data_IF_299947070970
#
_entry.id   IF_299947070970
#
_cell.length_a   1.000
_cell.length_b   1.000
_cell.length_c   1.000
_cell.angle_alpha   90.00
_cell.angle_beta   90.00
_cell.angle_gamma   90.00
#
_symmetry.space_group_name_H-M   'P 1'
#
loop_
_entity.id
_entity.type
_entity.pdbx_description
1 polymer ?
#
# COMPACT_ATOMS: atom_id res chain seq x y z
N UNK A 1 73.69 -40.86 -39.10
CA UNK A 1 72.59 -40.03 -37.69
C UNK A 1 71.56 -39.00 -38.36
N UNK A 2 70.29 -39.32 -37.71
CA UNK A 2 69.21 -38.88 -37.97
C UNK A 2 68.93 -37.58 -37.00
N UNK A 3 68.71 -36.49 -37.67
CA UNK A 3 68.15 -35.25 -36.72
C UNK A 3 66.26 -35.90 -36.08
N UNK A 4 66.01 -35.50 -35.15
CA UNK A 4 65.04 -35.45 -34.31
C UNK A 4 64.59 -33.88 -34.42
N UNK A 5 63.25 -34.27 -35.18
CA UNK A 5 62.44 -32.80 -35.05
C UNK A 5 61.58 -32.87 -33.92
N UNK A 6 61.51 -31.86 -33.17
CA UNK A 6 60.37 -31.65 -32.08
C UNK A 6 59.17 -30.75 -32.55
N UNK A 7 58.09 -31.66 -31.98
CA UNK A 7 56.74 -31.37 -32.85
C UNK A 7 56.16 -30.04 -31.44
N UNK A 8 55.83 -29.26 -32.39
CA UNK A 8 55.36 -27.93 -31.57
C UNK A 8 53.81 -28.06 -31.44
N UNK A 9 53.48 -27.99 -29.90
CA UNK A 9 52.23 -28.35 -29.40
C UNK A 9 51.69 -27.26 -29.04
N UNK A 10 50.70 -27.12 -30.23
CA UNK A 10 49.26 -26.40 -29.94
C UNK A 10 48.90 -26.02 -28.86
N UNK A 11 48.75 -25.32 -28.04
CA UNK A 11 47.42 -24.93 -26.88
C UNK A 11 46.39 -24.63 -27.92
N UNK A 12 45.32 -25.53 -27.48
CA UNK A 12 43.98 -25.11 -27.64
C UNK A 12 44.18 -24.32 -27.23
N UNK A 13 43.52 -22.85 -26.81
CA UNK A 13 42.88 -21.80 -25.77
C UNK A 13 41.34 -22.45 -26.07
N UNK A 14 40.66 -23.31 -25.53
CA UNK A 14 39.24 -22.95 -24.95
C UNK A 14 38.86 -21.37 -24.65
N UNK A 15 38.48 -21.17 -25.32
CA UNK A 15 37.58 -19.41 -25.50
C UNK A 15 36.06 -20.17 -24.55
N UNK A 16 36.05 -19.98 -22.93
CA UNK A 16 35.08 -19.96 -22.22
C UNK A 16 34.24 -19.17 -22.83
N UNK A 17 33.07 -19.01 -23.32
CA UNK A 17 31.82 -18.83 -23.89
C UNK A 17 31.39 -18.00 -22.56
N UNK A 18 31.44 -16.66 -22.14
CA UNK A 18 30.85 -16.28 -21.04
C UNK A 18 29.62 -15.83 -21.05
N UNK A 19 28.79 -16.79 -20.07
CA UNK A 19 27.51 -16.87 -20.17
C UNK A 19 26.95 -15.39 -19.65
N UNK A 20 26.39 -14.79 -20.36
CA UNK A 20 25.76 -13.11 -20.09
C UNK A 20 25.65 -13.15 -18.66
N UNK A 21 25.94 -12.15 -17.94
CA UNK A 21 25.60 -11.75 -16.68
C UNK A 21 24.76 -11.64 -16.82
N UNK A 22 23.42 -12.37 -15.75
CA UNK A 22 22.34 -11.81 -15.43
C UNK A 22 21.91 -10.52 -15.09
N UNK A 23 21.46 -9.55 -15.55
CA UNK A 23 21.54 -8.41 -15.37
C UNK A 23 20.60 -8.45 -14.37
N UNK A 24 21.11 -7.21 -13.18
CA UNK A 24 20.37 -7.40 -11.71
C UNK A 24 19.17 -6.48 -12.21
N UNK A 25 17.51 -6.98 -12.09
CA UNK A 25 17.12 -6.61 -12.19
C UNK A 25 16.24 -5.31 -11.62
N UNK A 26 17.00 -4.91 -10.62
CA UNK A 26 16.96 -4.02 -9.60
C UNK A 26 17.96 -2.92 -9.67
N UNK A 27 19.51 -2.99 -10.53
CA UNK A 27 20.45 -2.01 -10.77
C UNK A 27 19.58 -0.77 -11.19
N UNK A 28 18.44 -0.48 -12.17
CA UNK A 28 18.19 0.99 -12.03
C UNK A 28 17.05 1.76 -11.67
N UNK A 29 16.70 0.65 -10.40
CA UNK A 29 15.27 0.54 -9.16
C UNK A 29 15.93 1.94 -8.25
N UNK A 30 15.19 2.92 -8.34
CA UNK A 30 15.08 4.08 -7.38
C UNK A 30 14.19 4.05 -6.40
N UNK A 31 15.14 3.96 -5.22
CA UNK A 31 13.36 3.90 -3.81
C UNK A 31 13.58 4.85 -3.40
N UNK A 32 12.59 5.82 -3.11
CA UNK A 32 12.57 7.19 -2.27
C UNK A 32 12.80 6.78 -0.83
N UNK A 33 13.55 7.45 -0.20
CA UNK A 33 13.87 7.47 1.40
C UNK A 33 13.85 8.61 1.85
N UNK A 34 12.43 8.97 2.23
CA UNK A 34 12.06 10.51 2.40
C UNK A 34 11.06 10.32 3.23
N UNK A 35 10.97 11.40 4.61
CA UNK A 35 9.89 11.10 5.80
C UNK A 35 8.29 11.33 5.12
N UNK A 36 7.87 11.37 3.66
CA UNK A 36 6.90 11.91 3.35
C UNK A 36 6.97 11.44 2.05
N UNK A 37 7.32 12.43 0.85
CA UNK A 37 7.48 12.19 -0.40
C UNK A 37 8.32 13.42 -0.70
N UNK A 38 8.98 13.08 -2.37
CA UNK A 38 9.79 14.28 -2.99
C UNK A 38 9.21 14.67 -4.12
N UNK A 39 9.46 15.67 -4.67
CA UNK A 39 8.83 16.02 -6.18
C UNK A 39 9.80 15.95 -7.26
N UNK A 40 9.09 15.06 -8.11
CA UNK A 40 9.44 14.75 -9.39
C UNK A 40 9.37 16.50 -10.46
N UNK A 41 10.29 16.98 -11.02
CA UNK A 41 10.39 18.01 -11.81
C UNK A 41 10.98 17.61 -13.06
N UNK A 42 10.68 19.03 -14.03
CA UNK A 42 10.34 18.83 -15.12
C UNK A 42 11.93 18.96 -15.67
N UNK A 43 13.17 19.33 -14.67
CA UNK A 43 14.72 19.92 -14.76
C UNK A 43 15.43 19.22 -14.15
N UNK A 44 16.65 19.06 -13.90
CA UNK A 44 17.56 18.97 -13.29
C UNK A 44 17.82 20.35 -12.00
N UNK A 45 16.33 20.90 -11.62
CA UNK A 45 16.66 22.06 -10.79
C UNK A 45 15.73 22.56 -10.18
N UNK A 46 15.76 22.69 -8.85
CA UNK A 46 14.90 23.66 -7.50
C UNK A 46 13.77 24.13 -7.88
N UNK A 47 14.15 24.87 -9.21
CA UNK A 47 13.12 26.41 -9.25
C UNK A 47 12.36 25.59 -10.43
N UNK A 48 12.69 24.21 -11.48
CA UNK A 48 11.70 23.74 -12.22
C UNK A 48 10.24 23.66 -11.99
N UNK A 49 9.31 23.44 -12.46
CA UNK A 49 7.88 22.65 -12.43
C UNK A 49 7.93 21.23 -11.60
N UNK A 50 6.89 20.89 -10.35
CA UNK A 50 7.16 19.84 -10.11
C UNK A 50 5.76 19.06 -10.83
N UNK A 51 5.87 17.70 -11.67
CA UNK A 51 4.91 17.24 -12.77
C UNK A 51 4.43 16.29 -11.25
N UNK A 52 4.72 16.09 -10.56
CA UNK A 52 4.67 14.98 -9.60
C UNK A 52 5.35 14.43 -8.48
N UNK A 53 4.67 13.57 -7.28
CA UNK A 53 5.26 13.00 -6.14
C UNK A 53 5.89 11.68 -5.73
N UNK A 54 7.03 11.84 -5.69
CA UNK A 54 7.22 10.16 -5.13
C UNK A 54 7.36 10.11 -3.74
N UNK A 55 6.43 9.45 -3.66
CA UNK A 55 6.11 9.17 -1.87
C UNK A 55 7.59 8.46 -1.10
N UNK A 56 7.40 7.88 -0.20
CA UNK A 56 8.41 7.23 0.81
C UNK A 56 7.73 5.90 0.66
N UNK A 57 8.67 4.97 0.18
CA UNK A 57 9.06 3.51 -0.01
C UNK A 57 8.51 3.25 -1.67
N UNK A 58 7.89 4.51 -2.49
CA UNK A 58 8.15 4.56 -3.91
C UNK A 58 9.21 4.43 -4.55
N UNK A 59 8.75 3.61 -6.00
CA UNK A 59 9.84 3.47 -6.74
C UNK A 59 10.34 4.34 -8.10
N UNK A 60 10.89 4.30 -8.58
CA UNK A 60 11.11 4.81 -9.98
C UNK A 60 12.31 3.99 -10.68
N UNK A 61 12.19 3.91 -12.04
CA UNK A 61 13.34 3.86 -13.03
C UNK A 61 13.90 4.68 -13.28
N UNK A 62 15.43 4.42 -12.84
CA UNK A 62 16.46 5.37 -13.49
C UNK A 62 16.67 5.80 -15.28
N UNK A 63 16.21 6.45 -15.79
CA UNK A 63 17.36 6.78 -17.23
C UNK A 63 18.05 7.31 -17.26
N UNK A 64 19.03 8.27 -16.63
CA UNK A 64 19.96 8.71 -16.77
C UNK A 64 20.18 9.35 -15.29
N UNK A 65 21.70 9.69 -15.01
CA UNK A 65 22.44 10.49 -13.97
C UNK A 65 22.50 11.87 -14.64
N UNK A 66 22.09 12.89 -14.26
CA UNK A 66 22.85 14.25 -14.48
C UNK A 66 22.91 14.74 -13.03
N UNK A 67 24.16 15.64 -12.91
CA UNK A 67 24.82 16.35 -12.17
C UNK A 67 23.94 16.39 -10.53
N UNK A 68 23.82 15.32 -9.79
CA UNK A 68 23.11 15.72 -8.16
C UNK A 68 21.48 15.37 -8.37
N UNK A 69 21.34 14.77 -9.73
CA UNK A 69 19.61 14.54 -10.26
C UNK A 69 19.75 13.03 -10.77
N UNK A 70 19.07 12.14 -10.97
CA UNK A 70 18.19 11.10 -11.81
C UNK A 70 16.86 11.82 -12.38
N UNK A 71 17.45 11.42 -13.85
CA UNK A 71 15.96 11.56 -14.82
C UNK A 71 15.64 10.58 -14.18
N UNK A 72 14.57 9.87 -14.04
CA UNK A 72 13.07 8.87 -13.69
C UNK A 72 12.47 8.94 -14.15
N UNK A 73 11.57 7.56 -14.39
CA UNK A 73 10.13 7.52 -14.78
C UNK A 73 9.35 6.58 -13.73
N UNK A 74 8.45 6.95 -12.91
CA UNK A 74 7.87 6.16 -12.14
C UNK A 74 6.27 6.15 -12.41
N UNK A 75 5.46 5.34 -13.14
CA UNK A 75 3.99 5.38 -13.34
C UNK A 75 4.03 5.84 -14.74
N UNK A 76 2.95 7.41 -14.54
CA UNK A 76 2.99 7.67 -15.57
C UNK A 76 3.63 9.15 -15.77
N UNK A 77 4.40 9.23 -15.02
CA UNK A 77 5.67 10.38 -14.34
C UNK A 77 7.01 10.37 -14.65
N UNK A 78 7.43 11.25 -15.80
CA UNK A 78 8.99 11.06 -16.25
C UNK A 78 9.70 12.10 -15.75
N UNK A 79 10.56 12.64 -14.84
CA UNK A 79 11.35 13.90 -14.64
C UNK A 79 12.45 13.37 -14.17
N UNK A 80 12.78 14.74 -12.98
CA UNK A 80 13.80 14.65 -11.88
C UNK A 80 13.80 14.50 -10.78
N UNK A 81 14.69 13.81 -10.05
CA UNK A 81 14.17 14.05 -8.40
C UNK A 81 15.97 13.88 -8.24
N UNK A 82 16.23 14.88 -6.95
CA UNK A 82 17.28 14.83 -6.49
C UNK A 82 17.92 13.55 -5.73
N UNK A 83 19.28 13.34 -5.95
CA UNK A 83 19.87 12.40 -5.90
C UNK A 83 19.68 11.92 -4.52
N UNK A 84 19.86 12.42 -3.56
CA UNK A 84 20.32 12.44 -2.31
C UNK A 84 18.77 11.83 -1.41
N UNK A 85 17.93 11.95 -1.98
CA UNK A 85 16.54 11.57 -1.58
C UNK A 85 16.03 9.65 -2.29
N UNK A 86 16.82 9.44 -2.81
CA UNK A 86 16.51 7.92 -3.50
C UNK A 86 17.46 7.03 -3.39
N UNK A 87 17.55 6.04 -3.21
CA UNK A 87 18.59 4.64 -3.01
C UNK A 87 18.40 3.96 -4.38
N UNK A 88 19.55 3.85 -5.31
CA UNK A 88 19.30 3.05 -6.52
C UNK A 88 19.83 1.84 -6.68
N UNK A 89 19.86 0.71 -7.22
CA UNK A 89 20.27 -0.50 -7.20
C UNK A 89 20.65 -1.20 -5.85
N UNK A 90 19.65 -0.99 -4.72
CA UNK A 90 19.66 -1.84 -3.72
C UNK A 90 18.55 -2.37 -3.51
N UNK A 91 19.31 -4.08 -3.84
CA UNK A 91 18.03 -5.02 -3.95
C UNK A 91 17.37 -5.51 -2.86
N UNK A 92 18.19 -5.61 -1.45
CA UNK A 92 17.49 -5.84 -0.17
C UNK A 92 16.13 -4.75 0.13
N UNK A 93 16.44 -3.17 -0.04
CA UNK A 93 15.16 -2.30 0.01
C UNK A 93 14.25 -2.77 -1.01
N UNK A 94 14.44 -2.79 -1.84
CA UNK A 94 13.84 -2.87 -3.61
C UNK A 94 13.22 -4.46 -3.02
N UNK A 95 13.50 -5.25 -2.36
CA UNK A 95 12.36 -6.69 -2.30
C UNK A 95 11.65 -6.49 -0.80
N UNK A 96 12.45 -5.42 -0.31
CA UNK A 96 11.56 -5.28 1.41
C UNK A 96 10.35 -4.22 1.23
N UNK A 97 10.65 -2.91 0.43
CA UNK A 97 9.38 -2.29 -0.55
C UNK A 97 8.45 -2.90 -1.48
N UNK A 98 9.04 -3.54 -2.00
CA UNK A 98 8.21 -4.05 -3.25
C UNK A 98 6.85 -5.78 -2.90
N UNK A 99 5.87 -5.47 -3.39
CA UNK A 99 4.96 -6.96 -3.75
C UNK A 99 5.75 -7.92 -4.40
N UNK A 100 6.05 -8.57 -4.25
CA UNK A 100 6.32 -9.95 -5.25
C UNK A 100 5.29 -10.79 -5.42
N UNK A 101 5.38 -10.14 -6.90
CA UNK A 101 3.92 -11.19 -7.43
C UNK A 101 4.34 -12.41 -8.80
N UNK A 102 3.85 -13.80 -8.93
CA UNK A 102 3.73 -14.52 -9.57
C UNK A 102 2.42 -14.63 -10.35
N UNK A 103 2.65 -14.07 -11.73
CA UNK A 103 1.55 -13.80 -12.78
C UNK A 103 1.69 -15.14 -13.34
N UNK A 104 0.58 -15.93 -13.55
CA UNK A 104 0.13 -17.03 -14.30
C UNK A 104 0.63 -16.82 -15.32
N UNK A 105 1.08 -18.02 -16.64
CA UNK A 105 1.21 -17.73 -17.38
C UNK A 105 0.17 -17.54 -18.81
N UNK A 106 0.22 -17.14 -19.57
CA UNK A 106 -1.23 -16.97 -20.45
C UNK A 106 -1.49 -18.08 -21.36
N UNK A 107 -1.00 -19.00 -21.33
CA UNK A 107 -0.91 -20.41 -21.79
C UNK A 107 -1.75 -21.68 -20.93
N UNK A 108 -1.13 -21.21 -19.68
CA UNK A 108 -1.97 -21.89 -18.80
C UNK A 108 -3.31 -21.31 -18.38
N UNK A 109 -4.22 -22.30 -19.20
CA UNK A 109 -5.87 -21.87 -19.43
C UNK A 109 -6.21 -22.10 -17.43
N UNK A 110 -5.54 -22.78 -16.64
CA UNK A 110 -6.37 -22.79 -15.44
C UNK A 110 -4.65 -24.13 -14.73
N UNK A 111 -3.87 -23.39 -13.55
CA UNK A 111 -3.09 -23.75 -12.50
C UNK A 111 -4.11 -24.13 -11.39
N UNK A 112 -3.11 -25.26 -10.86
CA UNK A 112 -3.50 -25.53 -9.62
C UNK A 112 -2.77 -25.10 -8.22
N UNK A 113 -3.47 -24.40 -7.50
CA UNK A 113 -2.55 -24.16 -5.91
C UNK A 113 -2.84 -25.28 -5.28
N UNK A 114 -1.49 -25.84 -4.46
CA UNK A 114 -1.22 -27.23 -4.07
C UNK A 114 -1.05 -26.66 -2.42
N UNK A 115 -1.27 -27.83 -1.59
CA UNK A 115 -1.00 -27.69 -0.74
C UNK A 115 0.15 -27.92 0.22
N UNK A 116 1.61 -28.90 -1.05
CA UNK A 116 2.24 -28.76 -0.47
C UNK A 116 3.31 -28.57 -1.78
N UNK A 117 4.43 -28.40 -2.19
CA UNK A 117 5.14 -28.37 -3.68
C UNK A 117 5.30 -29.91 -4.09
N UNK A 118 4.13 -30.55 -4.54
CA UNK A 118 4.61 -31.27 -5.22
C UNK A 118 3.15 -31.64 -5.74
N UNK A 119 3.28 -32.47 -7.20
CA UNK A 119 2.42 -32.45 -8.36
C UNK A 119 0.84 -33.50 -7.37
N UNK A 120 1.59 -34.62 -6.41
CA UNK A 120 0.64 -35.65 -5.91
C UNK A 120 -0.21 -34.55 -5.11
N UNK A 121 0.56 -33.75 -4.38
CA UNK A 121 -0.73 -32.79 -2.93
C UNK A 121 -1.87 -32.70 -3.63
N UNK A 122 -2.44 -32.46 -2.72
CA UNK A 122 -4.33 -32.11 -2.34
C UNK A 122 -4.21 -30.87 -3.20
N UNK A 123 -4.98 -30.44 -4.16
CA UNK A 123 -5.61 -29.16 -5.18
C UNK A 123 -5.87 -28.26 -3.49
N UNK A 124 -5.31 -27.21 -3.22
CA UNK A 124 -6.02 -25.98 -2.34
C UNK A 124 -7.60 -25.15 -3.53
N UNK A 125 -6.71 -24.81 -4.31
CA UNK A 125 -7.49 -23.51 -5.18
C UNK A 125 -6.99 -23.61 -6.89
N UNK A 126 -7.71 -23.07 -7.80
CA UNK A 126 -7.25 -22.96 -8.97
C UNK A 126 -7.41 -21.48 -9.21
N UNK A 127 -6.30 -20.89 -10.12
CA UNK A 127 -6.07 -20.07 -10.82
C UNK A 127 -6.41 -20.12 -12.00
N UNK A 128 -6.34 -18.81 -12.89
CA UNK A 128 -6.58 -18.69 -14.47
C UNK A 128 -5.30 -18.15 -15.12
N UNK A 129 -5.08 -18.43 -16.17
CA UNK A 129 -4.20 -17.87 -16.95
C UNK A 129 -4.03 -16.03 -16.78
N UNK A 130 -2.68 -15.50 -16.66
CA UNK A 130 -2.50 -14.02 -16.44
C UNK A 130 -2.82 -13.21 -14.95
N UNK A 131 -3.78 -14.34 -13.95
CA UNK A 131 -3.94 -13.98 -12.67
C UNK A 131 -2.46 -13.42 -12.24
N UNK A 132 -2.75 -12.44 -11.18
CA UNK A 132 -1.52 -12.04 -10.38
C UNK A 132 -1.77 -12.78 -8.99
N UNK A 133 -0.48 -13.30 -8.85
CA UNK A 133 -0.84 -13.77 -7.65
C UNK A 133 0.47 -13.29 -6.17
N UNK A 134 -0.07 -12.71 -5.04
CA UNK A 134 0.85 -12.64 -4.11
C UNK A 134 2.25 -13.89 -3.88
N UNK A 135 2.68 -13.38 -3.68
CA UNK A 135 4.34 -14.60 -3.63
C UNK A 135 4.34 -14.16 -2.11
N UNK A 136 4.49 -15.14 -1.05
CA UNK A 136 4.53 -15.11 0.42
C UNK A 136 6.50 -16.59 0.80
N UNK A 137 6.77 -16.82 -0.38
CA UNK A 137 8.18 -17.66 -0.32
C UNK A 137 8.23 -18.47 -1.84
N UNK A 138 9.42 -18.43 -1.82
CA UNK A 138 10.58 -18.57 -3.19
C UNK A 138 11.06 -19.38 -2.58
N UNK A 139 11.51 -19.76 -1.31
CA UNK A 139 12.56 -20.96 -1.09
C UNK A 139 12.71 -22.49 -1.76
N UNK A 140 11.51 -23.03 -2.02
CA UNK A 140 11.68 -24.05 -2.29
C UNK A 140 11.78 -24.26 -3.99
N UNK A 141 12.56 -25.13 -4.27
CA UNK A 141 13.05 -25.00 -5.90
C UNK A 141 12.10 -25.59 -6.57
N UNK A 142 11.69 -25.29 -7.85
CA UNK A 142 10.58 -25.25 -8.66
C UNK A 142 9.42 -24.72 -7.88
N UNK A 143 8.86 -24.65 -7.04
CA UNK A 143 8.13 -24.18 -6.39
C UNK A 143 7.81 -22.25 -5.91
N UNK A 144 6.62 -22.04 -6.21
CA UNK A 144 6.53 -20.54 -5.43
C UNK A 144 4.91 -20.57 -4.95
N UNK A 145 5.28 -20.45 -3.28
CA UNK A 145 4.35 -20.13 -2.25
C UNK A 145 3.69 -19.04 -2.67
N UNK A 146 1.95 -19.17 -2.50
CA UNK A 146 1.55 -17.92 -2.82
C UNK A 146 -0.09 -17.98 -1.95
N UNK A 147 -0.83 -16.83 -1.77
CA UNK A 147 -1.51 -16.40 -1.01
C UNK A 147 -2.92 -16.87 -2.47
N UNK A 148 -3.94 -17.14 -2.01
CA UNK A 148 -5.04 -16.79 -2.77
C UNK A 148 -6.17 -16.84 -1.74
N UNK A 149 -7.99 -16.70 -2.19
CA UNK A 149 -8.93 -16.74 -1.41
C UNK A 149 -9.19 -17.84 -0.45
N UNK A 150 -8.41 -19.15 -0.87
CA UNK A 150 -8.94 -20.48 0.03
C UNK A 150 -7.83 -20.22 0.70
N UNK A 151 -6.46 -19.80 0.92
CA UNK A 151 -5.07 -20.11 1.80
C UNK A 151 -4.01 -19.62 1.39
N UNK A 152 -3.03 -20.04 1.80
CA UNK A 152 -1.47 -19.98 1.08
C UNK A 152 -1.34 -21.77 0.47
N UNK A 153 -0.86 -21.66 -0.93
CA UNK A 153 -0.08 -22.82 -1.46
C UNK A 153 0.86 -22.62 -2.27
N UNK A 154 0.70 -23.66 -2.63
CA UNK A 154 2.12 -23.67 -3.85
C UNK A 154 1.73 -24.12 -5.28
N UNK A 155 2.30 -23.35 -6.00
CA UNK A 155 2.43 -23.41 -7.61
C UNK A 155 3.56 -24.02 -8.01
N UNK A 156 3.95 -24.18 -9.39
CA UNK A 156 5.11 -24.59 -10.27
C UNK A 156 5.40 -23.48 -10.98
N UNK A 157 6.96 -23.10 -10.68
CA UNK A 157 7.37 -21.99 -11.19
C UNK A 157 7.90 -22.19 -12.36
N UNK A 158 7.09 -23.64 -12.97
CA UNK A 158 7.42 -23.50 -14.61
C UNK A 158 6.19 -22.66 -15.42
N UNK A 159 4.88 -22.67 -13.87
CA UNK A 159 3.97 -21.95 -15.14
C UNK A 159 3.35 -20.67 -14.56
N UNK A 160 4.74 -19.92 -14.24
CA UNK A 160 4.22 -18.66 -13.35
C UNK A 160 5.33 -17.51 -13.54
N UNK A 161 5.26 -16.48 -13.93
CA UNK A 161 6.68 -15.41 -14.02
C UNK A 161 6.79 -14.31 -13.11
N UNK A 162 7.76 -14.20 -12.40
CA UNK A 162 8.21 -13.83 -11.25
C UNK A 162 8.51 -12.21 -11.56
N UNK A 163 7.39 -11.37 -10.78
CA UNK A 163 7.93 -9.79 -10.80
C UNK A 163 8.07 -9.18 -9.71
N UNK A 164 8.38 -8.46 -9.55
CA UNK A 164 8.27 -7.05 -8.24
C UNK A 164 7.57 -5.85 -8.15
N UNK A 165 6.20 -5.72 -7.79
CA UNK A 165 5.49 -4.31 -8.19
C UNK A 165 6.14 -3.37 -7.11
N UNK A 166 6.16 -1.99 -7.20
CA UNK A 166 6.16 -0.98 -6.36
C UNK A 166 5.05 0.00 -6.42
N UNK A 167 4.72 0.36 -5.42
CA UNK A 167 4.53 1.60 -5.44
C UNK A 167 5.01 2.81 -6.34
N UNK A 168 4.34 3.30 -7.47
CA UNK A 168 4.54 4.69 -8.25
C UNK A 168 4.33 5.90 -8.13
N UNK A 169 5.32 6.96 -8.27
CA UNK A 169 4.59 7.88 -8.53
C UNK A 169 3.50 8.58 -8.58
N UNK A 170 2.82 9.69 -7.63
CA UNK A 170 1.09 10.21 -8.10
C UNK A 170 1.78 11.23 -8.98
N UNK A 171 1.00 11.67 -9.94
CA UNK A 171 1.01 12.27 -11.32
C UNK A 171 0.42 14.09 -10.47
N UNK A 172 0.68 14.82 -11.02
CA UNK A 172 0.53 16.22 -10.40
C UNK A 172 -1.30 16.50 -10.49
N UNK A 173 -1.73 15.07 -11.74
CA UNK A 173 -3.46 15.39 -12.12
C UNK A 173 -3.79 14.11 -11.19
N UNK A 174 -2.92 13.08 -10.91
CA UNK A 174 -4.21 12.08 -10.37
C UNK A 174 -4.04 12.52 -8.73
N UNK A 175 -2.88 13.30 -8.11
CA UNK A 175 -3.27 14.00 -7.03
C UNK A 175 -4.45 14.84 -7.12
N UNK A 176 -4.17 15.48 -8.35
CA UNK A 176 -6.00 16.83 -8.23
C UNK A 176 -6.69 15.81 -8.35
N UNK A 177 -7.09 14.91 -8.77
CA UNK A 177 -8.25 13.71 -9.15
C UNK A 177 -8.63 12.85 -7.76
N UNK A 178 -7.47 12.80 -6.79
CA UNK A 178 -8.11 12.33 -5.53
C UNK A 178 -8.24 13.45 -4.43
N UNK A 179 -7.64 14.36 -4.59
CA UNK A 179 -8.17 15.66 -3.64
C UNK A 179 -9.82 15.77 -4.07
N UNK A 180 -9.73 16.08 -5.33
CA UNK A 180 -11.44 16.43 -5.91
C UNK A 180 -12.46 15.69 -5.63
N UNK A 181 -12.11 14.07 -5.30
CA UNK A 181 -12.36 12.95 -4.99
C UNK A 181 -13.00 13.05 -3.37
N UNK A 182 -11.85 13.42 -2.83
CA UNK A 182 -11.35 13.36 -1.38
C UNK A 182 -12.72 14.77 -0.66
N UNK A 183 -12.45 16.32 -1.82
CA UNK A 183 -13.38 16.94 -1.19
C UNK A 183 -14.85 16.45 -1.74
N UNK A 184 -15.12 15.94 -2.81
CA UNK A 184 -17.02 15.58 -3.06
C UNK A 184 -17.23 14.48 -2.22
N UNK A 185 -16.52 13.29 -1.18
CA UNK A 185 -16.51 12.47 -0.52
C UNK A 185 -16.86 13.31 0.82
N UNK A 186 -16.45 14.10 1.15
CA UNK A 186 -16.74 14.35 2.45
C UNK A 186 -17.99 15.36 2.63
N UNK A 187 -18.03 16.04 1.30
CA UNK A 187 -19.01 17.58 0.78
C UNK A 187 -20.77 16.40 0.84
N UNK A 188 -20.33 14.92 0.55
CA UNK A 188 -21.67 14.18 0.37
C UNK A 188 -21.80 13.39 1.88
N UNK A 189 -20.61 13.23 2.71
CA UNK A 189 -20.99 13.11 3.88
C UNK A 189 -21.43 13.99 4.73
N UNK A 190 -21.14 14.94 4.84
CA UNK A 190 -21.62 16.63 5.30
C UNK A 190 -23.46 17.05 5.31
N UNK A 191 -23.66 16.86 3.74
CA UNK A 191 -25.15 16.89 3.26
C UNK A 191 -25.53 15.43 3.74
N UNK A 192 -25.41 14.14 4.11
CA UNK A 192 -25.63 13.02 4.63
C UNK A 192 -25.84 13.55 6.12
N UNK A 193 -25.16 13.84 6.76
CA UNK A 193 -24.94 14.00 8.58
C UNK A 193 -26.27 15.37 8.72
N UNK A 194 -26.13 16.69 7.73
CA UNK A 194 -27.05 17.25 7.70
C UNK A 194 -28.38 16.86 7.50
N UNK A 195 -28.53 15.97 6.68
CA UNK A 195 -30.10 15.54 6.16
C UNK A 195 -30.68 14.62 7.24
N UNK A 196 -29.64 13.82 8.34
CA UNK A 196 -30.25 13.14 9.25
C UNK A 196 -30.23 14.16 10.44
N UNK A 197 -29.81 14.81 10.86
CA UNK A 197 -29.60 15.63 11.70
C UNK A 197 -31.15 16.50 11.90
N UNK A 198 -31.70 16.93 10.54
CA UNK A 198 -32.92 17.14 10.01
C UNK A 198 -34.09 16.33 10.07
N UNK A 199 -33.79 15.32 10.07
CA UNK A 199 -34.97 13.88 10.45
C UNK A 199 -35.14 13.70 12.17
N UNK A 200 -33.80 13.87 12.38
CA UNK A 200 -34.18 13.75 13.98
C UNK A 200 -34.64 14.93 14.47
N UNK A 201 -34.65 16.52 14.28
CA UNK A 201 -35.37 17.90 14.64
C UNK A 201 -36.44 17.25 14.22
N UNK A 202 -36.89 16.74 13.19
CA UNK A 202 -38.76 16.45 12.68
C UNK A 202 -39.08 16.29 13.59
N UNK A 203 -38.64 14.85 13.73
CA UNK A 203 -39.29 13.39 14.96
C UNK A 203 -39.06 14.43 16.24
N UNK A 204 -38.17 15.07 16.66
CA UNK A 204 -38.44 15.61 18.21
C UNK A 204 -39.76 16.64 18.14
N UNK A 205 -40.23 17.56 17.29
CA UNK A 205 -41.08 18.22 17.11
C UNK A 205 -42.26 17.87 17.22
N UNK A 206 -42.45 16.53 17.29
CA UNK A 206 -43.90 15.74 17.29
C UNK A 206 -44.31 14.96 18.73
N UNK A 207 -43.19 15.05 20.05
CA UNK A 207 -43.66 14.77 20.74
C UNK A 207 -43.64 16.34 22.35
N UNK A 208 -44.51 16.81 22.52
CA UNK A 208 -44.27 17.82 23.46
C UNK A 208 -44.36 17.50 24.42
N UNK A 209 -43.31 17.24 25.53
CA UNK A 209 -43.13 17.65 26.80
C UNK A 209 -42.24 18.05 27.66
N UNK A 210 -42.31 19.03 28.34
CA UNK A 210 -41.37 19.10 29.46
C UNK A 210 -39.91 19.33 29.48
N UNK A 211 -39.45 20.50 29.82
CA UNK A 211 -37.48 20.89 29.87
C UNK A 211 -36.94 19.82 30.54
N UNK A 212 -35.71 19.87 30.33
CA UNK A 212 -34.74 19.41 31.15
C UNK A 212 -33.43 19.71 30.16
N UNK A 213 -32.42 21.07 30.95
CA UNK A 213 -30.86 21.23 30.45
C UNK A 213 -30.24 20.08 29.59
N UNK A 214 -30.22 19.97 28.63
CA UNK A 214 -29.17 18.27 28.13
C UNK A 214 -27.51 19.21 28.64
N UNK A 215 -27.90 18.80 30.07
CA UNK A 215 -26.35 17.98 30.36
C UNK A 215 -25.87 17.15 29.62
N UNK A 216 -24.88 17.28 29.08
CA UNK A 216 -24.09 16.35 27.67
C UNK A 216 -23.70 15.04 29.06
N UNK A 217 -24.20 14.15 29.23
CA UNK A 217 -24.01 13.02 29.98
C UNK A 217 -22.79 12.38 29.22
N UNK A 218 -21.35 12.81 29.93
CA UNK A 218 -20.17 12.06 29.57
C UNK A 218 -20.52 10.39 29.37
N UNK A 219 -20.15 10.47 28.08
CA UNK A 219 -20.42 8.95 28.08
C UNK A 219 -19.52 8.06 28.04
N UNK A 220 -20.28 7.94 29.44
CA UNK A 220 -19.57 6.94 30.26
C UNK A 220 -19.66 5.33 29.48
N UNK A 221 -17.97 5.56 29.39
CA UNK A 221 -17.16 4.10 29.08
C UNK A 221 -18.17 2.60 28.63
N UNK A 222 -19.49 2.89 28.16
CA UNK A 222 -20.00 1.75 27.60
C UNK A 222 -20.56 2.11 26.17
N UNK A 223 -21.00 2.80 25.50
CA UNK A 223 -20.77 2.87 24.41
C UNK A 223 -18.99 3.64 23.41
N UNK A 224 -17.88 3.91 24.26
CA UNK A 224 -16.84 3.97 24.02
C UNK A 224 -16.09 2.67 24.05
N UNK A 225 -16.16 1.94 25.00
CA UNK A 225 -16.17 0.44 24.99
C UNK A 225 -16.55 -0.59 23.46
N UNK A 226 -17.90 -0.31 23.57
CA UNK A 226 -18.49 -1.32 21.79
C UNK A 226 -17.54 -0.65 20.69
N UNK A 227 -17.72 1.11 20.70
CA UNK A 227 -17.00 1.38 19.43
C UNK A 227 -15.13 0.60 19.58
N UNK A 228 -14.90 0.52 20.35
CA UNK A 228 -13.98 -0.04 20.62
C UNK A 228 -13.32 -1.53 20.21
N UNK A 229 -14.23 -2.38 20.89
CA UNK A 229 -14.49 -3.75 20.55
C UNK A 229 -14.87 -3.69 19.31
N UNK A 230 -15.71 -3.37 18.56
CA UNK A 230 -16.31 -2.97 17.47
C UNK A 230 -14.94 -3.06 16.07
N UNK A 231 -14.00 -1.53 16.86
CA UNK A 231 -12.94 -1.62 15.35
C UNK A 231 -12.38 -2.85 15.98
N UNK A 232 -11.82 -3.07 16.80
CA UNK A 232 -10.81 -3.94 17.19
C UNK A 232 -10.81 -5.68 16.26
N UNK A 233 -12.05 -5.95 15.92
CA UNK A 233 -12.25 -7.37 14.54
C UNK A 233 -11.98 -6.97 13.59
N UNK A 234 -11.14 -5.65 13.26
CA UNK A 234 -11.12 -5.60 11.52
C UNK A 234 -9.08 -5.29 11.93
N UNK A 235 -9.00 -5.70 13.23
CA UNK A 235 -7.43 -5.95 13.41
C UNK A 235 -6.42 -6.70 12.06
N UNK A 236 -6.07 -6.14 11.34
CA UNK A 236 -4.92 -7.28 10.16
C UNK A 236 -5.61 -7.18 8.81
N UNK A 237 -6.88 -6.30 8.80
CA UNK A 237 -7.55 -5.67 7.45
C UNK A 237 -6.54 -5.10 6.62
N UNK A 238 -6.09 -5.03 5.16
CA UNK A 238 -5.30 -4.48 4.36
C UNK A 238 -5.62 -2.58 4.81
N UNK A 239 -4.63 -2.15 4.31
CA UNK A 239 -4.94 -0.75 4.58
C UNK A 239 -5.00 -0.19 2.62
N UNK A 240 -6.03 0.49 2.85
CA UNK A 240 -6.08 1.01 1.49
C UNK A 240 -6.17 2.42 1.70
N UNK A 241 -5.32 3.63 0.79
CA UNK A 241 -5.89 4.38 0.36
C UNK A 241 -7.00 5.23 0.25
N UNK A 242 -7.36 6.03 0.77
CA UNK A 242 -8.93 6.51 0.14
C UNK A 242 -9.90 5.36 0.69
N UNK A 243 -9.76 4.08 0.89
CA UNK A 243 -10.67 3.19 1.73
C UNK A 243 -11.39 3.19 2.20
N UNK A 244 -12.58 2.77 2.57
CA UNK A 244 -13.49 2.60 3.62
C UNK A 244 -14.09 1.39 4.13
N UNK A 245 -13.95 0.82 3.49
CA UNK A 245 -14.43 -0.76 3.68
C UNK A 245 -13.29 -1.06 5.04
N UNK A 246 -14.25 -1.88 5.97
CA UNK A 246 -13.70 -2.29 7.06
C UNK A 246 -12.97 -3.82 6.93
N UNK A 247 -13.73 -4.76 5.87
CA UNK A 247 -13.26 -5.76 5.20
C UNK A 247 -12.03 -5.87 4.47
N UNK A 248 -12.41 -4.64 3.30
CA UNK A 248 -11.95 -5.20 2.08
C UNK A 248 -10.66 -3.55 1.98
N UNK A 249 -10.40 -2.73 3.06
CA UNK A 249 -9.27 -1.94 2.96
C UNK A 249 -10.06 -0.56 3.14
N UNK A 250 -9.38 -0.21 4.36
CA UNK A 250 -9.84 1.28 4.76
C UNK A 250 -8.31 1.95 5.23
N UNK A 251 -8.18 3.33 4.51
CA UNK A 251 -7.52 4.41 5.30
C UNK A 251 -7.83 4.98 7.24
N UNK A 252 -6.79 5.67 7.41
CA UNK A 252 -6.93 6.05 8.63
C UNK A 252 -8.39 6.70 9.42
N UNK A 253 -8.25 7.45 8.39
CA UNK A 253 -9.79 7.98 8.49
C UNK A 253 -10.99 7.69 8.16
N UNK A 254 -11.18 6.77 7.06
CA UNK A 254 -11.88 6.08 6.37
C UNK A 254 -12.28 4.80 7.24
N UNK A 255 -11.30 4.34 8.02
CA UNK A 255 -11.51 3.34 9.07
C UNK A 255 -12.29 3.62 10.01
N UNK A 256 -12.04 5.01 11.10
CA UNK A 256 -12.39 5.56 11.86
C UNK A 256 -13.88 6.15 11.11
N UNK A 257 -14.17 6.92 10.29
CA UNK A 257 -15.22 7.09 9.67
C UNK A 257 -16.23 5.81 9.53
N UNK A 258 -16.06 4.78 9.38
CA UNK A 258 -16.60 3.71 8.96
C UNK A 258 -17.08 2.75 10.51
N UNK A 259 -16.16 2.56 11.10
CA UNK A 259 -16.43 2.20 12.69
C UNK A 259 -17.33 3.42 13.35
N UNK A 260 -17.39 4.34 13.34
CA UNK A 260 -18.24 5.45 14.30
C UNK A 260 -19.76 5.19 13.28
N UNK A 261 -20.16 5.14 11.82
CA UNK A 261 -20.86 5.35 11.18
C UNK A 261 -21.97 3.62 11.71
N UNK A 262 -21.17 2.53 11.92
CA UNK A 262 -21.73 1.40 12.72
C UNK A 262 -22.89 1.69 13.88
N UNK A 263 -22.21 2.74 14.83
CA UNK A 263 -22.84 3.45 15.59
C UNK A 263 -24.04 4.72 15.61
N UNK A 264 -24.25 5.08 14.13
CA UNK A 264 -24.75 5.85 13.77
C UNK A 264 -24.53 7.23 13.96
N UNK A 265 -23.41 7.14 14.16
CA UNK A 265 -22.59 8.81 14.10
C UNK A 265 -21.45 8.88 12.77
N UNK A 266 -22.23 9.65 11.82
CA UNK A 266 -21.39 10.69 10.84
C UNK A 266 -19.97 11.18 11.37
N UNK A 267 -18.98 10.51 10.65
CA UNK A 267 -17.52 11.40 10.58
C UNK A 267 -16.91 11.43 9.23
N UNK A 268 -16.19 12.65 9.24
CA UNK A 268 -15.73 12.89 7.94
C UNK A 268 -14.61 12.02 7.48
N UNK A 269 -14.21 11.77 6.09
CA UNK A 269 -13.23 11.39 5.32
C UNK A 269 -11.95 11.99 5.43
N UNK A 270 -11.04 12.43 6.34
CA UNK A 270 -10.17 13.17 6.69
C UNK A 270 -9.64 13.25 7.94
N UNK A 271 -8.35 12.45 7.95
CA UNK A 271 -8.00 12.69 9.61
C UNK A 271 -7.82 14.38 9.90
N UNK A 272 -7.37 15.59 9.23
CA UNK A 272 -7.52 16.92 9.63
C UNK A 272 -8.88 17.17 10.62
N UNK A 273 -9.85 17.19 9.08
CA UNK A 273 -11.09 17.31 9.41
C UNK A 273 -11.59 16.89 11.02
N UNK A 274 -11.32 15.48 11.22
CA UNK A 274 -11.24 14.51 12.62
C UNK A 274 -10.69 15.48 13.42
N UNK A 275 -9.88 16.41 13.56
CA UNK A 275 -9.47 17.18 14.69
C UNK A 275 -10.28 17.84 15.06
N UNK A 276 -11.54 18.47 14.41
CA UNK A 276 -12.29 19.39 14.84
C UNK A 276 -13.92 18.99 15.05
N UNK A 277 -13.41 17.01 15.44
CA UNK A 277 -14.94 16.84 15.98
C UNK A 277 -14.97 16.64 17.30
N UNK A 278 -15.87 16.80 17.80
CA UNK A 278 -16.25 16.68 19.43
C UNK A 278 -15.17 17.85 20.15
N UNK A 279 -15.14 17.43 21.47
CA UNK A 279 -14.39 18.20 21.91
C UNK A 279 -12.80 17.28 22.40
N UNK A 280 -11.42 18.28 22.76
CA UNK A 280 -10.14 17.80 23.10
C UNK A 280 -10.29 17.10 24.45
N UNK A 281 -9.62 16.15 24.62
CA UNK A 281 -9.11 15.61 25.59
C UNK A 281 -7.87 15.11 26.15
N UNK A 282 -7.36 15.65 26.77
CA UNK A 282 -5.75 15.10 27.46
C UNK A 282 -5.88 13.85 27.42
N UNK A 283 -3.90 12.98 26.83
CA UNK A 283 -3.84 11.51 26.59
C UNK A 283 -4.26 10.97 27.74
N UNK A 284 -4.51 11.54 28.95
CA UNK A 284 -4.19 11.06 30.64
C UNK A 284 -5.91 10.60 31.01
N UNK A 285 -6.90 11.50 30.39
CA UNK A 285 -8.24 11.52 30.77
C UNK A 285 -8.83 10.20 29.00
N UNK A 286 -8.02 10.30 28.12
CA UNK A 286 -8.69 9.40 26.97
C UNK A 286 -9.18 8.24 27.46
N UNK A 287 -10.38 7.86 26.97
CA UNK A 287 -11.11 6.72 27.11
C UNK A 287 -10.82 5.81 25.73
N UNK A 288 -11.66 4.63 26.08
CA UNK A 288 -12.15 3.88 24.66
C UNK A 288 -13.09 4.19 23.94
N UNK A 289 -12.79 4.42 22.36
CA UNK A 289 -13.52 5.36 21.75
C UNK A 289 -13.36 6.45 21.47
N UNK A 290 -12.07 7.03 21.90
CA UNK A 290 -11.48 8.62 21.80
C UNK A 290 -10.92 8.39 19.96
N UNK A 291 -10.70 9.40 19.66
CA UNK A 291 -10.12 9.18 18.53
C UNK A 291 -9.08 9.90 18.47
N UNK A 292 -7.71 9.47 18.36
CA UNK A 292 -6.39 10.11 18.23
C UNK A 292 -6.05 10.55 17.01
N UNK A 293 -5.47 12.10 17.14
CA UNK A 293 -5.23 12.28 15.65
C UNK A 293 -3.69 12.56 15.75
N UNK A 294 -3.03 12.53 15.17
CA UNK A 294 -1.89 12.90 14.74
C UNK A 294 -1.70 13.92 13.79
N UNK A 295 -0.29 14.26 13.36
CA UNK A 295 -0.13 14.88 11.59
C UNK A 295 -0.14 14.19 10.43
N UNK A 296 -1.49 14.48 10.07
CA UNK A 296 -1.97 13.55 8.71
C UNK A 296 -2.11 11.84 9.01
N UNK A 297 -2.77 11.78 10.63
CA UNK A 297 -3.02 10.52 10.79
C UNK A 297 -3.93 10.89 11.89
N UNK A 298 -5.15 9.41 11.82
CA UNK A 298 -6.25 9.39 12.66
C UNK A 298 -6.15 7.89 13.05
N UNK A 299 -6.37 7.45 14.62
CA UNK A 299 -6.60 6.40 14.79
C UNK A 299 -7.95 6.26 15.54
N UNK A 300 -9.05 5.14 16.31
CA UNK A 300 -9.54 5.31 17.25
C UNK A 300 -8.53 4.46 18.43
N UNK A 301 -9.08 5.18 19.86
CA UNK A 301 -8.30 4.55 20.85
C UNK A 301 -9.10 3.21 21.51
N UNK A 302 -8.32 2.27 21.21
CA UNK A 302 -8.64 0.96 21.79
C UNK A 302 -7.97 0.85 23.03
N UNK A 303 -7.54 1.39 24.11
CA UNK A 303 -6.89 1.23 24.67
C UNK A 303 -5.64 0.32 24.84
N UNK A 304 -4.17 1.18 25.13
CA UNK A 304 -3.23 0.56 24.59
C UNK A 304 -2.30 -0.01 26.15
N UNK A 305 -3.04 -1.13 26.78
CA UNK A 305 -2.12 -2.24 27.59
C UNK A 305 -0.65 -1.84 27.25
N UNK A 306 0.58 -0.84 27.80
CA UNK A 306 1.80 -1.26 27.85
C UNK A 306 1.95 -2.50 28.28
#
# INVERSE_FOLDING_TARGET
TPVVTEGDAAQQDTAEEAQPAEEDPFANVAIAQVDNYVNIRSEASEDSEVLGKLYNNSAATVQQTVDGWYQITSGTVTGYVKSEYVVVGNEELARSVGRRVATVNEDAVTLFVRTEPSTDSKKLGMVAGLDDLTVTDESVDGWVKVSIEEGEGYVSADYVTLSTEFVQAESKEEEAARLAKEEAEREAADAAANAARKKADRKSSSSKSSGSSKSYASAGSSNGQAVASYASQFIGNPYVYGGTSLTNGADCSGFVMSVYAAFGVGLPHSSSALRGVGYEVSLSNAQPGDIVCYSGHAVSYTHLTL
#
